data_IF_867416600088
#
_entry.id   IF_867416600088
#
_cell.length_a   1.000
_cell.length_b   1.000
_cell.length_c   1.000
_cell.angle_alpha   90.00
_cell.angle_beta   90.00
_cell.angle_gamma   90.00
#
_symmetry.space_group_name_H-M   'P 1'
#
loop_
_entity.id
_entity.type
_entity.pdbx_description
1 polymer ?
#
# COMPACT_ATOMS: atom_id res chain seq x y z
N UNK A 1 13.87 -1.93 78.27
CA UNK A 1 14.49 -2.96 77.13
C UNK A 1 13.26 -3.05 76.27
N UNK A 2 13.57 -2.08 74.92
CA UNK A 2 14.36 -1.98 73.54
C UNK A 2 13.93 -3.23 72.75
N UNK A 3 13.65 -2.81 71.44
CA UNK A 3 13.93 -3.35 70.65
C UNK A 3 12.46 -3.92 69.73
N UNK A 4 12.06 -3.75 68.53
CA UNK A 4 12.83 -3.09 67.16
C UNK A 4 11.10 -2.79 66.52
N UNK A 5 11.81 -1.82 65.72
CA UNK A 5 10.80 -1.02 64.68
C UNK A 5 10.48 -2.25 63.37
N UNK A 6 9.27 -1.92 63.25
CA UNK A 6 8.99 -2.51 62.00
C UNK A 6 8.26 -1.62 61.38
N UNK A 7 9.40 -1.30 60.10
CA UNK A 7 8.92 -0.07 59.18
C UNK A 7 7.95 -0.91 58.12
N UNK A 8 6.89 -0.90 57.89
CA UNK A 8 5.79 -1.23 57.37
C UNK A 8 6.55 -0.44 56.14
N UNK A 9 6.94 -1.22 54.91
CA UNK A 9 6.94 -0.40 53.80
C UNK A 9 5.39 -0.30 53.20
N UNK A 10 4.96 0.80 52.69
CA UNK A 10 4.19 0.60 52.12
C UNK A 10 4.17 0.34 50.52
N UNK A 11 3.79 -0.30 50.23
CA UNK A 11 3.93 -0.89 48.44
C UNK A 11 2.81 -0.20 48.04
N UNK A 12 3.23 0.84 47.29
CA UNK A 12 2.26 1.66 46.32
C UNK A 12 1.85 0.96 45.44
N UNK A 13 0.87 -0.14 44.80
CA UNK A 13 0.48 -0.49 43.63
C UNK A 13 -0.23 0.57 42.77
N UNK A 14 0.92 1.35 42.10
CA UNK A 14 0.48 2.41 41.00
C UNK A 14 -0.01 1.26 40.17
N UNK A 15 -1.16 1.23 39.92
CA UNK A 15 -2.52 1.03 38.91
C UNK A 15 -2.03 2.22 37.48
N UNK A 16 -0.67 1.48 36.68
CA UNK A 16 -0.26 2.64 35.49
C UNK A 16 -1.76 2.19 34.50
N UNK A 17 -2.81 2.83 34.55
CA UNK A 17 -3.74 3.03 33.50
C UNK A 17 -2.98 3.26 32.20
N UNK A 18 -2.50 2.66 31.39
CA UNK A 18 -2.02 2.66 29.98
C UNK A 18 -3.14 3.10 29.12
N UNK A 19 -3.12 4.41 29.18
CA UNK A 19 -3.90 4.76 28.00
C UNK A 19 -3.31 4.71 26.53
N UNK A 20 -3.61 3.42 26.38
CA UNK A 20 -3.97 3.21 25.08
C UNK A 20 -5.27 3.94 24.23
N UNK A 21 -4.65 5.28 23.73
CA UNK A 21 -5.01 6.26 22.92
C UNK A 21 -5.61 5.34 21.73
N UNK A 22 -6.90 5.11 21.14
CA UNK A 22 -7.13 4.68 19.97
C UNK A 22 -6.71 5.51 18.93
N UNK A 23 -5.18 4.99 18.82
CA UNK A 23 -5.21 5.10 16.89
C UNK A 23 -5.99 5.35 15.69
N UNK A 24 -7.06 6.03 15.85
CA UNK A 24 -7.81 5.96 14.76
C UNK A 24 -7.44 5.30 13.81
N UNK A 25 -7.26 4.55 13.06
CA UNK A 25 -6.48 4.31 11.89
C UNK A 25 -7.02 5.04 10.64
N UNK A 26 -6.30 6.00 10.47
CA UNK A 26 -6.49 6.69 9.09
C UNK A 26 -7.28 6.39 8.00
N UNK A 27 -8.13 6.64 7.37
CA UNK A 27 -8.86 6.09 6.00
C UNK A 27 -8.23 5.98 5.46
N UNK A 28 -7.72 4.30 4.58
CA UNK A 28 -7.14 3.80 3.46
C UNK A 28 -7.12 4.76 1.98
N UNK A 29 -5.83 5.57 1.45
CA UNK A 29 -6.07 6.54 0.78
C UNK A 29 -7.04 5.40 -0.75
N UNK A 30 -7.67 6.36 -1.24
CA UNK A 30 -8.30 5.55 -2.36
C UNK A 30 -7.14 5.71 -3.74
N UNK A 31 -7.61 5.00 -4.66
CA UNK A 31 -6.94 4.60 -5.96
C UNK A 31 -7.92 5.00 -6.76
N UNK A 32 -7.80 6.21 -7.58
CA UNK A 32 -8.53 6.10 -8.55
C UNK A 32 -8.08 6.34 -10.10
N UNK A 33 -8.32 5.23 -10.86
CA UNK A 33 -7.81 5.23 -12.34
C UNK A 33 -9.00 5.46 -13.36
N UNK A 34 -9.55 6.48 -13.86
CA UNK A 34 -10.23 6.85 -14.92
C UNK A 34 -10.17 6.23 -15.81
N UNK A 35 -9.22 5.81 -16.60
CA UNK A 35 -9.48 5.21 -17.81
C UNK A 35 -10.28 3.89 -17.45
N UNK A 36 -10.08 3.20 -16.02
CA UNK A 36 -10.20 2.14 -15.73
C UNK A 36 -11.64 1.97 -15.10
N UNK A 37 -12.02 2.90 -15.18
CA UNK A 37 -13.35 2.80 -14.16
C UNK A 37 -12.58 2.49 -12.79
N UNK A 38 -12.02 2.64 -12.41
CA UNK A 38 -11.26 2.25 -10.84
C UNK A 38 -11.66 3.72 -10.29
N UNK A 39 -12.36 3.65 -8.69
CA UNK A 39 -12.56 4.04 -7.34
C UNK A 39 -12.61 3.35 -6.04
N UNK A 40 -11.96 2.82 -5.93
CA UNK A 40 -11.59 1.79 -4.54
C UNK A 40 -10.61 2.50 -4.10
N UNK A 41 -10.75 1.96 -2.46
CA UNK A 41 -9.79 1.74 -1.22
C UNK A 41 -8.48 1.28 -1.66
N UNK A 42 -7.26 1.50 -1.28
CA UNK A 42 -6.45 0.46 -1.33
C UNK A 42 -6.22 -0.55 0.07
N UNK A 43 -6.10 -1.60 -0.35
CA UNK A 43 -6.61 -2.45 0.95
C UNK A 43 -5.76 -2.85 1.59
N UNK A 44 -5.94 -3.34 2.89
CA UNK A 44 -4.71 -3.99 3.41
C UNK A 44 -4.29 -5.66 2.91
N UNK A 45 -5.57 -6.07 2.37
CA UNK A 45 -4.67 -7.08 1.68
C UNK A 45 -5.13 -7.49 0.03
N UNK A 46 -4.17 -8.00 -0.11
CA UNK A 46 -4.52 -8.06 -1.91
C UNK A 46 -6.06 -8.64 -2.45
N UNK A 47 -6.52 -9.60 -1.61
CA UNK A 47 -7.65 -10.41 -2.35
C UNK A 47 -9.37 -9.56 -2.29
N UNK A 48 -8.61 -8.46 -1.59
CA UNK A 48 -9.65 -6.92 -0.65
C UNK A 48 -9.47 -5.79 -2.10
N UNK A 49 -8.56 -5.69 -2.83
CA UNK A 49 -8.21 -4.81 -3.69
C UNK A 49 -6.69 -4.35 -3.83
N UNK A 50 -6.38 -3.68 -4.50
CA UNK A 50 -5.31 -2.76 -4.68
C UNK A 50 -4.54 -2.83 -3.28
N UNK A 51 -3.18 -3.52 -3.31
CA UNK A 51 -2.78 -3.22 -2.05
C UNK A 51 -1.65 -2.50 -2.28
N UNK A 52 -1.20 -1.51 -1.14
CA UNK A 52 0.12 -1.39 -1.25
C UNK A 52 1.49 -1.70 -1.24
N UNK A 53 2.17 -2.59 -1.68
CA UNK A 53 3.50 -3.28 -1.43
C UNK A 53 5.05 -3.14 -1.00
N UNK A 54 4.80 -1.93 -1.32
CA UNK A 54 6.37 -0.99 -1.39
C UNK A 54 6.63 0.25 -1.17
N UNK A 55 6.83 1.42 -0.84
CA UNK A 55 7.04 2.49 -0.36
C UNK A 55 8.64 2.57 -0.02
N UNK A 56 9.32 3.76 -0.63
CA UNK A 56 10.44 4.36 0.60
C UNK A 56 9.51 6.14 -0.26
N UNK A 57 10.80 6.72 0.20
CA UNK A 57 10.68 8.62 0.00
C UNK A 57 10.45 8.63 -1.75
N UNK A 58 10.77 8.33 -2.50
CA UNK A 58 10.12 8.66 -3.96
C UNK A 58 9.46 7.58 -4.78
N UNK A 59 9.34 6.44 -4.28
CA UNK A 59 8.58 5.13 -5.13
C UNK A 59 7.42 4.90 -4.09
N UNK A 60 6.33 4.24 -4.60
CA UNK A 60 4.96 3.53 -3.91
C UNK A 60 4.58 2.55 -5.31
N UNK A 61 4.89 1.26 -4.77
CA UNK A 61 4.43 0.17 -5.54
C UNK A 61 2.60 -0.54 -4.75
N UNK A 62 2.21 -0.80 -5.61
CA UNK A 62 0.89 -0.63 -5.78
C UNK A 62 0.32 -2.30 -6.63
N UNK A 63 0.22 -3.18 -6.08
CA UNK A 63 -0.13 -4.44 -6.70
C UNK A 63 -1.58 -4.86 -6.56
N UNK A 64 -2.16 -5.55 -7.85
CA UNK A 64 -3.34 -5.37 -7.81
C UNK A 64 -3.82 -6.98 -8.71
N UNK A 65 -4.54 -7.96 -8.41
CA UNK A 65 -5.31 -8.93 -8.89
C UNK A 65 -5.59 -8.71 -10.44
N UNK A 66 -5.00 -9.38 -11.45
CA UNK A 66 -5.88 -9.63 -13.09
C UNK A 66 -6.98 -10.27 -13.38
N UNK A 67 -6.88 -11.30 -12.62
CA UNK A 67 -7.71 -12.24 -12.99
C UNK A 67 -8.44 -12.74 -11.71
N UNK A 68 -7.86 -12.63 -10.78
CA UNK A 68 -8.90 -13.51 -9.23
C UNK A 68 -9.24 -12.21 -8.14
N UNK A 69 -10.14 -12.95 -7.28
CA UNK A 69 -10.70 -12.29 -6.61
C UNK A 69 -11.45 -10.78 -6.81
N UNK A 70 -10.70 -9.81 -6.63
CA UNK A 70 -11.80 -8.21 -7.07
C UNK A 70 -11.34 -7.62 -8.41
N UNK A 71 -10.25 -8.55 -9.40
CA UNK A 71 -9.84 -8.31 -10.46
C UNK A 71 -9.51 -6.47 -10.69
N UNK A 72 -8.97 -5.48 -9.95
CA UNK A 72 -8.60 -4.47 -10.10
C UNK A 72 -8.01 -3.65 -11.45
N UNK A 73 -7.06 -4.80 -11.53
CA UNK A 73 -6.24 -4.29 -12.57
C UNK A 73 -6.12 -5.23 -13.51
N UNK A 74 -7.53 -6.30 -14.17
CA UNK A 74 -8.16 -6.98 -15.31
C UNK A 74 -7.17 -5.67 -16.50
N UNK A 75 -7.70 -4.61 -16.41
CA UNK A 75 -7.44 -3.75 -17.57
C UNK A 75 -6.19 -2.70 -17.51
N UNK A 76 -5.16 -3.51 -16.48
CA UNK A 76 -3.98 -2.22 -16.69
C UNK A 76 -3.43 -2.45 -17.85
N UNK A 77 -3.14 -3.15 -18.55
CA UNK A 77 -2.89 -3.09 -19.91
C UNK A 77 -3.29 -1.32 -20.63
N UNK A 78 -4.60 -1.54 -20.72
CA UNK A 78 -5.29 -0.34 -21.50
C UNK A 78 -4.93 1.03 -21.30
N UNK A 79 -3.88 1.15 -20.36
CA UNK A 79 -3.32 2.36 -19.72
C UNK A 79 -2.01 3.00 -20.86
N UNK A 80 -2.14 4.30 -20.38
CA UNK A 80 -1.58 4.91 -21.93
C UNK A 80 -0.65 5.80 -21.46
N UNK A 81 0.11 6.25 -22.15
CA UNK A 81 1.30 7.71 -21.69
C UNK A 81 0.13 8.64 -21.52
N UNK A 82 0.29 9.39 -20.56
CA UNK A 82 -0.89 10.54 -20.25
C UNK A 82 -1.90 10.15 -19.40
N UNK A 83 -2.31 9.10 -19.43
CA UNK A 83 -3.75 8.66 -18.28
C UNK A 83 -3.01 9.09 -17.09
N UNK A 84 -4.17 9.81 -16.59
CA UNK A 84 -4.25 10.40 -14.96
C UNK A 84 -4.64 8.97 -13.89
N UNK A 85 -3.94 8.79 -13.06
CA UNK A 85 -3.89 8.06 -11.89
C UNK A 85 -3.77 9.16 -10.76
N UNK A 86 -4.40 9.06 -9.64
CA UNK A 86 -4.52 9.67 -8.34
C UNK A 86 -4.64 8.83 -6.96
N UNK A 87 -3.67 8.85 -6.19
CA UNK A 87 -3.35 8.05 -4.87
C UNK A 87 -3.54 8.39 -3.95
N UNK A 88 -5.21 8.66 -2.77
CA UNK A 88 -5.09 9.59 -1.68
C UNK A 88 -5.16 11.43 -2.51
N UNK A 89 -4.33 12.23 -1.89
CA UNK A 89 -4.31 13.43 -2.70
C UNK A 89 -3.61 13.91 -4.06
N UNK A 90 -2.74 13.06 -3.53
CA UNK A 90 -1.46 12.79 -5.13
C UNK A 90 -1.98 12.27 -6.35
N UNK A 91 -1.10 13.40 -7.46
CA UNK A 91 -2.06 13.06 -8.59
C UNK A 91 0.00 12.38 -9.53
N UNK A 92 -0.50 11.34 -10.43
CA UNK A 92 0.06 10.77 -11.17
C UNK A 92 0.01 10.52 -12.75
N UNK A 93 0.26 10.77 -13.97
CA UNK A 93 0.64 10.30 -15.11
C UNK A 93 1.41 9.08 -15.31
N UNK A 94 0.85 8.66 -16.30
CA UNK A 94 1.48 7.09 -17.00
C UNK A 94 2.40 7.44 -17.76
N UNK A 95 3.44 7.38 -17.53
CA UNK A 95 4.82 7.45 -18.54
C UNK A 95 4.85 6.12 -19.40
N UNK A 96 4.92 5.32 -19.24
CA UNK A 96 5.31 3.79 -19.87
C UNK A 96 4.52 2.45 -19.16
N UNK A 97 5.01 1.67 -19.99
CA UNK A 97 5.04 0.20 -19.04
C UNK A 97 5.54 -0.70 -19.66
N UNK A 98 5.78 -2.04 -18.90
CA UNK A 98 6.76 -3.15 -19.38
C UNK A 98 6.31 -4.37 -18.80
N UNK A 99 6.53 -5.62 -19.56
CA UNK A 99 6.31 -6.58 -19.03
C UNK A 99 7.69 -7.06 -18.62
N UNK A 100 7.90 -7.66 -17.09
CA UNK A 100 8.78 -8.17 -16.50
C UNK A 100 8.77 -9.78 -15.82
N UNK A 101 9.65 -10.27 -15.35
CA UNK A 101 9.53 -11.71 -14.94
C UNK A 101 9.77 -11.13 -13.53
N UNK A 102 9.15 -12.01 -12.58
CA UNK A 102 8.49 -11.72 -10.93
C UNK A 102 9.64 -11.37 -9.57
N UNK A 103 10.85 -11.98 -10.29
CA UNK A 103 12.32 -11.07 -9.76
C UNK A 103 13.18 -10.19 -9.98
N UNK A 104 12.14 -9.53 -11.10
CA UNK A 104 12.98 -8.48 -11.59
C UNK A 104 12.29 -7.24 -10.71
N UNK A 105 13.40 -6.80 -9.41
CA UNK A 105 12.80 -5.77 -8.50
C UNK A 105 13.09 -4.74 -8.95
N UNK A 106 14.15 -4.11 -10.20
CA UNK A 106 14.14 -2.53 -10.34
C UNK A 106 13.59 -1.87 -10.89
N UNK A 107 12.08 -2.62 -11.17
CA UNK A 107 10.70 -1.49 -11.04
C UNK A 107 10.88 -1.16 -9.69
N UNK A 108 11.15 -1.13 -8.63
CA UNK A 108 11.14 -0.04 -7.38
C UNK A 108 11.91 0.93 -7.51
N UNK A 109 13.18 0.63 -8.26
CA UNK A 109 14.04 2.02 -8.59
C UNK A 109 13.56 3.02 -9.07
N UNK A 110 11.95 3.29 -9.54
CA UNK A 110 11.59 4.23 -10.13
C UNK A 110 10.62 5.18 -9.32
N UNK A 111 11.30 6.86 -9.72
CA UNK A 111 10.66 7.48 -8.86
C UNK A 111 9.44 7.67 -9.37
N UNK A 112 8.18 7.50 -8.34
CA UNK A 112 6.90 7.73 -9.09
C UNK A 112 6.15 7.04 -8.19
N UNK A 113 5.14 6.74 -8.88
CA UNK A 113 4.16 5.01 -8.81
C UNK A 113 3.88 4.31 -9.85
N UNK A 114 4.41 3.08 -9.30
CA UNK A 114 4.34 1.27 -9.69
C UNK A 114 3.29 0.76 -9.72
N UNK A 115 2.56 0.64 -10.68
CA UNK A 115 1.36 -0.58 -10.38
C UNK A 115 1.68 -1.63 -11.07
N UNK A 116 1.53 -3.08 -10.65
CA UNK A 116 1.89 -3.97 -11.01
C UNK A 116 0.59 -5.00 -10.85
N UNK A 117 0.91 -6.06 -11.86
CA UNK A 117 -0.69 -6.83 -11.43
C UNK A 117 0.32 -8.33 -12.53
N UNK A 118 -0.26 -9.43 -12.36
CA UNK A 118 -0.07 -10.51 -12.88
C UNK A 118 -0.09 -10.51 -14.80
N UNK A 119 0.76 -11.49 -15.78
CA UNK A 119 0.58 -11.57 -17.05
C UNK A 119 1.58 -12.65 -17.60
N UNK A 120 0.29 -13.30 -18.31
CA UNK A 120 -0.58 -12.21 -19.19
C UNK A 120 -1.83 -12.92 -17.71
N UNK A 121 -3.03 -12.53 -18.54
CA UNK A 121 -4.23 -12.76 -17.84
C UNK A 121 -4.26 -14.37 -17.51
N UNK A 122 -4.53 -15.15 -16.20
CA UNK A 122 -4.35 -15.86 -16.03
C UNK A 122 -3.27 -16.90 -15.46
N UNK A 123 -1.96 -16.07 -16.05
CA UNK A 123 -0.70 -16.68 -15.42
C UNK A 123 -0.01 -15.43 -14.74
N UNK A 124 0.92 -16.42 -13.41
CA UNK A 124 1.93 -15.73 -13.06
C UNK A 124 3.27 -15.41 -13.08
N UNK A 125 3.28 -15.77 -14.40
CA UNK A 125 4.69 -15.56 -15.27
C UNK A 125 5.17 -14.53 -15.48
N UNK A 126 4.39 -13.86 -15.86
CA UNK A 126 5.16 -12.48 -15.63
C UNK A 126 4.34 -11.32 -14.89
N UNK A 127 4.99 -10.28 -14.98
CA UNK A 127 4.39 -8.72 -14.61
C UNK A 127 4.28 -8.02 -15.32
N UNK A 128 2.94 -7.52 -15.44
CA UNK A 128 2.83 -6.52 -16.25
C UNK A 128 2.70 -4.99 -15.30
N UNK A 129 3.63 -4.30 -15.55
CA UNK A 129 4.19 -2.70 -14.72
C UNK A 129 3.88 -1.36 -15.65
N UNK A 130 2.93 -0.62 -15.08
CA UNK A 130 2.75 0.88 -14.97
C UNK A 130 3.78 1.82 -14.59
N UNK A 131 4.73 2.08 -14.77
CA UNK A 131 5.58 3.79 -14.38
C UNK A 131 4.37 4.85 -14.52
N UNK A 132 4.31 5.47 -13.50
CA UNK A 132 3.70 7.13 -13.55
C UNK A 132 4.42 7.96 -12.15
N UNK A 133 4.70 8.84 -13.25
CA UNK A 133 5.16 10.37 -12.45
C UNK A 133 4.18 11.34 -11.54
N UNK A 134 5.02 11.22 -10.56
CA UNK A 134 3.96 12.67 -9.91
C UNK A 134 3.90 13.79 -10.55
N UNK A 135 2.61 14.25 -10.38
CA UNK A 135 2.43 15.83 -11.10
C UNK A 135 1.77 16.73 -9.94
N UNK A 136 2.22 18.03 -10.04
CA UNK A 136 2.17 19.28 -8.87
C UNK A 136 0.58 19.30 -9.23
#
# INVERSE_FOLDING_TARGET
MSFRSLLRALVVVGTGLAFASPVTAAPSPRLVIPRLHLDVPVASQLEGGPRLYYRDQDTIGIAGHRTTHTHPFLHLPKLRRGDQIRVGRTRYEVRRSVVVRPTELWVLRYTGLVLSACHPAGSAKFRYVVFAARVS
#
